data_IF_366001827617
#
_entry.id   IF_366001827617
#
_cell.length_a   1.000
_cell.length_b   1.000
_cell.length_c   1.000
_cell.angle_alpha   90.00
_cell.angle_beta   90.00
_cell.angle_gamma   90.00
#
_symmetry.space_group_name_H-M   'P 1'
#
loop_
_entity.id
_entity.type
_entity.pdbx_description
1 polymer ?
#
# COMPACT_ATOMS: atom_id res chain seq x y z
N UNK A 1 -6.22 5.82 -7.21
CA UNK A 1 -4.66 6.01 -7.85
C UNK A 1 -3.80 7.46 -6.93
N UNK A 2 -2.86 7.21 -6.05
CA UNK A 2 -2.15 7.57 -6.19
C UNK A 2 -0.82 8.47 -6.91
N UNK A 3 -0.72 9.54 -7.24
CA UNK A 3 0.57 10.08 -8.11
C UNK A 3 1.06 10.44 -7.28
N UNK A 4 2.64 10.01 -7.55
CA UNK A 4 3.38 10.64 -6.21
C UNK A 4 4.53 11.20 -7.55
N UNK A 5 4.53 11.83 -8.73
CA UNK A 5 5.30 12.38 -9.77
C UNK A 5 6.46 11.55 -10.43
N UNK A 6 7.59 11.87 -10.60
CA UNK A 6 8.37 11.49 -11.56
C UNK A 6 9.23 10.79 -10.91
N UNK A 7 9.33 9.62 -10.51
CA UNK A 7 10.52 8.91 -9.85
C UNK A 7 11.72 7.52 -10.45
N UNK A 8 12.01 6.81 -9.50
CA UNK A 8 12.71 5.49 -9.54
C UNK A 8 12.48 4.65 -8.47
N UNK A 9 11.37 4.42 -8.18
CA UNK A 9 10.73 3.47 -6.79
C UNK A 9 11.96 2.51 -6.60
N UNK A 10 12.66 1.99 -5.73
CA UNK A 10 13.42 1.01 -5.47
C UNK A 10 13.00 0.09 -4.30
N UNK A 11 12.26 0.21 -3.63
CA UNK A 11 11.79 -0.48 -2.40
C UNK A 11 10.56 0.15 -2.10
N UNK A 12 9.74 -0.32 -0.89
CA UNK A 12 8.75 -0.34 -0.06
C UNK A 12 8.83 -0.88 1.18
N UNK A 13 8.55 -0.63 2.47
CA UNK A 13 8.49 -1.11 3.78
C UNK A 13 7.27 -0.51 4.39
N UNK A 14 6.50 -1.27 4.94
CA UNK A 14 5.57 -0.80 5.43
C UNK A 14 6.04 -0.55 7.14
N UNK A 15 5.48 0.54 7.91
CA UNK A 15 5.56 0.81 9.17
C UNK A 15 5.01 0.34 10.34
N UNK A 16 4.67 -0.94 9.93
CA UNK A 16 3.87 -1.72 11.28
C UNK A 16 4.69 -2.22 12.00
N UNK A 17 5.94 -2.65 12.08
CA UNK A 17 7.26 -2.89 12.85
C UNK A 17 7.81 -1.49 13.42
N UNK A 18 7.37 -0.13 13.28
CA UNK A 18 8.05 0.45 14.04
C UNK A 18 7.66 1.19 14.96
N UNK A 19 8.67 1.77 15.88
CA UNK A 19 8.55 2.70 16.69
C UNK A 19 8.14 3.84 16.47
N UNK A 20 7.67 4.65 15.15
CA UNK A 20 7.13 5.81 14.73
C UNK A 20 5.65 6.15 15.36
N UNK A 21 5.40 6.92 16.02
CA UNK A 21 3.90 7.79 16.31
C UNK A 21 3.17 7.33 14.94
N UNK A 22 1.74 7.36 15.38
CA UNK A 22 0.85 7.62 14.28
C UNK A 22 0.74 9.01 13.92
N UNK A 23 0.79 9.04 12.27
CA UNK A 23 0.24 8.19 11.55
C UNK A 23 1.05 7.21 10.98
N UNK A 24 2.81 7.18 11.02
CA UNK A 24 4.09 6.27 10.64
C UNK A 24 3.67 5.08 10.73
N UNK A 25 3.38 5.23 12.05
CA UNK A 25 3.43 3.40 11.52
C UNK A 25 2.09 2.72 10.61
N UNK A 26 1.44 3.20 10.19
CA UNK A 26 0.44 3.15 9.34
C UNK A 26 0.78 3.49 7.79
N UNK A 27 2.32 3.93 7.38
CA UNK A 27 2.45 4.29 6.47
C UNK A 27 2.86 3.55 5.45
N UNK A 28 2.84 3.51 4.39
CA UNK A 28 3.76 2.45 3.58
C UNK A 28 5.08 3.85 3.22
N UNK A 29 5.79 3.25 2.81
CA UNK A 29 7.33 4.09 3.03
C UNK A 29 7.82 3.81 1.01
N UNK A 30 7.75 4.61 0.54
CA UNK A 30 8.09 4.51 -0.94
C UNK A 30 9.47 5.13 -1.06
N UNK A 31 10.84 4.55 -1.68
CA UNK A 31 11.63 5.23 -1.74
C UNK A 31 11.95 5.69 -3.50
N UNK A 32 12.00 6.17 -3.75
CA UNK A 32 12.98 6.88 -4.95
C UNK A 32 14.48 7.41 -5.07
N UNK A 33 15.35 6.62 -5.62
CA UNK A 33 16.68 6.82 -5.99
C UNK A 33 17.02 7.81 -7.21
N UNK A 34 16.20 8.28 -7.85
CA UNK A 34 16.13 9.28 -8.80
C UNK A 34 16.67 10.60 -8.23
N UNK A 35 15.43 10.83 -7.71
CA UNK A 35 15.12 12.46 -6.46
C UNK A 35 16.04 12.41 -5.08
N UNK A 36 16.37 11.16 -4.56
CA UNK A 36 16.47 11.62 -3.35
C UNK A 36 16.00 11.18 -2.16
N UNK A 37 14.60 11.10 -2.74
CA UNK A 37 13.62 11.12 -1.52
C UNK A 37 13.09 9.59 -0.67
N UNK A 38 12.38 9.57 0.15
CA UNK A 38 11.76 8.28 0.94
C UNK A 38 10.02 9.16 1.69
N UNK A 39 9.59 8.65 0.81
CA UNK A 39 8.08 9.15 0.82
C UNK A 39 7.15 8.31 1.74
N UNK A 40 6.56 9.11 2.83
CA UNK A 40 5.31 8.71 3.26
C UNK A 40 4.24 8.58 3.22
N UNK A 41 3.63 7.18 2.93
CA UNK A 41 2.21 7.27 2.15
C UNK A 41 1.46 6.84 2.96
N UNK A 42 0.02 7.56 3.47
CA UNK A 42 -0.97 7.08 4.59
C UNK A 42 -2.12 6.68 3.76
N UNK A 43 -2.26 6.09 3.87
CA UNK A 43 -3.77 4.88 3.22
C UNK A 43 -4.92 5.20 4.17
N UNK A 44 -6.20 5.48 3.46
CA UNK A 44 -7.24 5.37 3.76
C UNK A 44 -8.19 4.47 3.32
N UNK A 45 -9.13 3.57 3.76
CA UNK A 45 -9.41 2.38 3.76
C UNK A 45 -11.15 3.31 2.42
N UNK A 46 -11.34 2.70 0.99
CA UNK A 46 -12.12 3.16 0.20
C UNK A 46 -12.73 2.45 -0.56
N UNK A 47 -13.75 1.70 -0.46
CA UNK A 47 -15.19 0.58 -0.83
C UNK A 47 -13.56 -0.66 -0.80
N UNK A 48 -13.80 -1.08 -1.91
CA UNK A 48 -12.89 -2.75 -2.24
C UNK A 48 -11.12 -2.31 -2.43
N UNK A 49 -10.60 -0.84 -1.47
CA UNK A 49 -9.34 -0.42 -1.92
C UNK A 49 -9.11 0.56 -1.31
N UNK A 50 -8.20 1.89 -1.15
CA UNK A 50 -7.77 2.60 -0.14
C UNK A 50 -6.97 4.16 -1.54
N UNK A 51 -7.47 4.57 -0.55
CA UNK A 51 -6.71 6.14 -1.53
C UNK A 51 -5.60 6.56 -0.29
N UNK A 52 -4.84 7.35 -0.94
CA UNK A 52 -3.39 7.41 -0.49
C UNK A 52 -3.48 9.42 -0.46
N UNK A 53 -2.59 9.53 0.61
CA UNK A 53 -2.08 10.69 0.62
C UNK A 53 -0.46 10.37 1.18
N UNK A 54 0.48 11.73 0.70
CA UNK A 54 1.56 11.12 0.74
C UNK A 54 2.37 12.38 1.47
N UNK A 55 3.54 12.29 1.76
CA UNK A 55 4.43 13.36 2.38
C UNK A 55 5.85 12.88 2.11
N UNK A 56 6.86 14.42 1.92
CA UNK A 56 7.92 13.70 2.05
C UNK A 56 9.00 13.63 3.41
N UNK A 57 9.37 12.17 3.79
CA UNK A 57 9.60 11.52 4.43
C UNK A 57 11.14 11.94 5.76
N UNK A 58 11.54 11.50 3.92
CA UNK A 58 13.07 11.94 3.91
C UNK A 58 14.01 12.27 2.73
N UNK A 59 14.76 13.24 2.43
CA UNK A 59 14.94 14.07 1.21
C UNK A 59 16.24 14.19 1.85
N UNK A 60 17.41 14.37 0.20
CA UNK A 60 18.46 14.32 0.43
C UNK A 60 19.30 14.67 -0.94
N UNK A 61 20.15 14.90 -1.07
CA UNK A 61 21.00 15.08 -2.23
C UNK A 61 22.69 15.34 -2.05
N UNK A 62 23.20 14.06 -2.24
CA UNK A 62 22.67 13.05 -2.83
C UNK A 62 22.35 11.89 -1.97
N UNK A 63 21.60 11.78 -2.36
CA UNK A 63 20.58 10.21 -1.34
C UNK A 63 19.65 9.54 -2.52
N UNK A 64 20.78 8.38 -3.10
CA UNK A 64 20.12 7.61 -4.10
C UNK A 64 19.55 6.53 -3.09
N UNK A 65 18.28 6.13 -2.93
CA UNK A 65 17.96 5.75 -1.74
C UNK A 65 18.00 3.92 -2.41
N UNK A 66 18.17 2.85 -1.83
CA UNK A 66 18.55 1.58 -2.32
C UNK A 66 17.48 0.39 -2.06
N UNK A 67 17.30 0.22 -0.51
CA UNK A 67 16.63 -0.17 0.12
C UNK A 67 16.07 0.05 0.79
N UNK A 68 15.23 -0.37 1.89
CA UNK A 68 14.64 0.08 3.07
C UNK A 68 14.36 -1.34 4.32
N UNK A 69 14.28 -1.61 5.35
CA UNK A 69 13.34 -2.37 6.28
C UNK A 69 13.54 -1.63 7.63
N UNK A 70 12.70 -2.15 8.35
CA UNK A 70 12.50 -1.94 9.99
C UNK A 70 13.29 -3.06 10.86
N UNK A 71 13.95 -2.36 11.33
CA UNK A 71 14.94 -3.24 12.57
C UNK A 71 14.01 -3.42 14.10
N UNK A 72 14.48 -4.40 14.48
CA UNK A 72 13.75 -4.98 15.51
C UNK A 72 13.80 -3.39 17.15
N UNK A 73 14.57 -2.93 16.49
CA UNK A 73 14.97 -1.65 17.45
C UNK A 73 13.25 -0.65 16.83
N UNK A 74 12.56 -0.95 16.20
CA UNK A 74 11.31 -0.27 15.44
C UNK A 74 12.33 0.95 14.79
N UNK A 75 13.48 0.86 14.35
CA UNK A 75 14.08 2.03 13.95
C UNK A 75 13.47 1.72 12.06
N UNK A 76 13.91 3.00 11.10
CA UNK A 76 13.99 2.69 9.76
C UNK A 76 15.18 2.83 9.75
N UNK A 77 15.85 1.46 9.05
CA UNK A 77 17.03 1.15 8.07
C UNK A 77 17.20 1.38 6.90
N UNK A 78 17.73 2.39 6.14
CA UNK A 78 17.72 2.03 4.72
C UNK A 78 19.31 2.50 4.50
N UNK A 79 19.25 1.95 3.10
CA UNK A 79 20.96 1.94 2.24
C UNK A 79 20.77 2.89 1.03
N UNK A 80 21.81 3.75 1.30
CA UNK A 80 21.70 4.67 -0.43
C UNK A 80 23.50 3.84 -1.35
N UNK A 81 22.90 4.07 -2.79
CA UNK A 81 24.08 3.29 -3.43
C UNK A 81 24.03 4.05 -4.94
N UNK A 82 25.07 3.74 -5.58
CA UNK A 82 24.64 3.83 -7.62
C UNK A 82 25.57 4.25 -8.10
N UNK A 83 25.42 4.80 -9.18
CA UNK A 83 27.16 5.14 -10.04
C UNK A 83 27.38 6.14 -9.57
N UNK A 84 28.71 6.21 -9.25
CA UNK A 84 29.94 7.37 -8.90
C UNK A 84 29.13 7.45 -7.57
N UNK A 85 28.70 7.16 -6.54
CA UNK A 85 28.23 7.52 -5.37
C UNK A 85 28.84 6.99 -3.89
N UNK A 86 28.72 7.20 -3.34
CA UNK A 86 29.71 6.71 -2.02
C UNK A 86 28.10 5.89 -1.26
N UNK A 87 28.13 4.65 -1.20
CA UNK A 87 27.14 3.74 -0.52
C UNK A 87 27.23 3.99 1.29
N UNK A 88 26.10 4.01 1.48
CA UNK A 88 25.93 4.67 3.10
C UNK A 88 24.68 3.44 3.67
N UNK A 89 24.77 3.82 4.84
CA UNK A 89 23.32 3.29 5.74
C UNK A 89 23.23 4.09 6.72
N UNK A 90 22.04 4.02 6.63
CA UNK A 90 20.85 5.11 7.62
C UNK A 90 20.13 4.49 8.71
N UNK A 91 19.89 4.93 9.42
CA UNK A 91 18.88 4.89 10.40
C UNK A 91 18.24 5.82 10.90
N UNK A 92 16.80 5.93 10.68
CA UNK A 92 16.11 7.00 11.32
C UNK A 92 14.88 6.06 12.40
N UNK A 93 14.98 7.19 13.35
CA UNK A 93 14.26 6.63 14.58
C UNK A 93 13.81 8.14 15.08
N UNK A 94 12.35 7.73 15.89
CA UNK A 94 11.67 8.44 16.70
C UNK A 94 12.61 8.75 17.71
N UNK A 95 12.49 10.19 18.29
CA UNK A 95 13.22 10.96 19.62
C UNK A 95 12.16 11.62 20.55
N UNK A 96 11.05 11.79 20.05
CA UNK A 96 10.32 12.89 20.46
C UNK A 96 9.16 12.16 21.29
N UNK A 97 8.27 13.02 22.06
CA UNK A 97 6.85 12.21 22.58
C UNK A 97 6.43 11.90 21.52
N UNK A 98 5.83 10.82 21.86
CA UNK A 98 4.12 10.55 21.16
C UNK A 98 2.94 11.69 21.52
N UNK A 99 3.26 12.80 20.29
CA UNK A 99 1.68 13.74 20.69
C UNK A 99 0.70 12.94 20.40
N UNK A 100 -0.02 12.39 21.58
CA UNK A 100 -1.39 12.13 21.20
C UNK A 100 -2.27 13.12 20.20
N UNK A 101 -2.81 12.64 19.02
CA UNK A 101 -3.19 13.58 17.91
C UNK A 101 -2.83 14.17 17.34
N UNK A 102 -2.61 13.51 15.68
CA UNK A 102 -2.92 14.27 14.57
C UNK A 102 -3.55 12.90 13.73
N UNK A 103 -4.37 11.92 13.69
CA UNK A 103 -4.56 10.75 13.02
C UNK A 103 -5.38 11.61 11.58
N UNK A 104 -5.34 10.66 10.41
CA UNK A 104 -6.19 11.23 9.41
C UNK A 104 -7.42 11.73 10.14
N UNK A 105 -8.77 12.29 10.02
CA UNK A 105 -9.73 11.93 9.62
C UNK A 105 -10.57 11.02 10.24
N UNK A 106 -10.54 10.51 11.72
CA UNK A 106 -11.62 9.36 11.88
C UNK A 106 -12.68 9.36 11.09
N UNK A 107 -12.56 8.70 10.00
CA UNK A 107 -13.91 7.91 9.02
C UNK A 107 -15.33 6.97 10.27
N UNK A 108 -15.96 7.39 9.73
CA UNK A 108 -17.08 6.93 10.65
C UNK A 108 -17.38 5.16 10.56
N UNK A 109 -17.41 4.91 11.84
CA UNK A 109 -17.22 3.38 11.93
C UNK A 109 -18.17 2.64 10.80
N UNK A 110 -19.44 3.52 10.01
CA UNK A 110 -19.72 2.91 9.22
C UNK A 110 -19.14 2.64 7.64
N UNK A 111 -18.45 3.54 7.46
CA UNK A 111 -17.52 4.26 6.31
C UNK A 111 -16.50 2.51 6.35
N UNK A 112 -15.60 2.42 7.50
CA UNK A 112 -14.78 1.76 8.13
C UNK A 112 -15.12 -0.07 7.37
N UNK A 113 -16.16 -0.07 8.10
CA UNK A 113 -17.12 -1.42 7.84
C UNK A 113 -17.73 -1.70 5.91
N UNK A 114 -17.89 -1.20 5.90
CA UNK A 114 -18.31 -0.85 4.55
C UNK A 114 -17.09 -1.42 3.81
N UNK A 115 -16.38 -0.70 3.95
CA UNK A 115 -14.78 -0.70 3.37
C UNK A 115 -14.57 -2.08 3.59
N UNK A 116 -14.44 -2.37 4.43
CA UNK A 116 -14.10 -4.17 4.92
C UNK A 116 -14.34 -4.89 4.28
N UNK A 117 -15.39 -4.90 4.37
CA UNK A 117 -16.91 -5.89 4.14
C UNK A 117 -16.43 -5.51 2.02
N UNK A 118 -16.48 -4.47 1.23
CA UNK A 118 -15.87 -4.53 -0.06
C UNK A 118 -14.65 -5.49 -0.07
N UNK A 119 -13.44 -4.90 0.72
CA UNK A 119 -12.40 -5.09 0.70
C UNK A 119 -12.57 -6.74 0.50
N UNK A 120 -13.21 -7.78 1.65
CA UNK A 120 -13.37 -9.02 1.76
C UNK A 120 -14.20 -9.85 0.44
N UNK A 121 -15.05 -9.02 -0.05
CA UNK A 121 -15.74 -9.05 -1.49
C UNK A 121 -14.74 -9.73 -2.50
N UNK A 122 -14.21 -8.33 -2.34
CA UNK A 122 -12.93 -8.48 -3.62
C UNK A 122 -11.64 -9.73 -3.30
N UNK A 123 -11.62 -9.68 -1.96
CA UNK A 123 -10.59 -10.89 -1.90
C UNK A 123 -11.35 -12.41 -2.17
N UNK A 124 -12.71 -12.79 -1.64
CA UNK A 124 -13.40 -13.82 -2.48
C UNK A 124 -13.27 -14.10 -3.95
N UNK A 125 -13.62 -12.63 -4.51
CA UNK A 125 -13.59 -13.14 -6.36
C UNK A 125 -12.06 -13.34 -6.88
N UNK A 126 -10.68 -12.83 -5.83
CA UNK A 126 -9.42 -12.92 -6.36
C UNK A 126 -8.84 -14.23 -6.34
N UNK A 127 -9.48 -15.31 -5.06
CA UNK A 127 -9.33 -16.59 -5.40
C UNK A 127 -9.73 -17.12 -6.57
N UNK A 128 -10.77 -16.72 -6.91
CA UNK A 128 -10.94 -17.72 -8.86
C UNK A 128 -10.05 -16.49 -9.58
N UNK A 129 -9.36 -16.09 -9.54
CA UNK A 129 -7.93 -15.70 -10.54
C UNK A 129 -7.14 -17.11 -10.82
N UNK A 130 -7.17 -17.74 -9.80
CA UNK A 130 -6.82 -19.14 -10.01
C UNK A 130 -7.07 -20.61 -9.80
N UNK A 131 -8.31 -20.40 -9.25
CA UNK A 131 -9.41 -20.93 -9.29
C UNK A 131 -9.97 -21.31 -9.79
N UNK A 132 -10.74 -22.58 -10.00
CA UNK A 132 -12.01 -22.75 -11.30
C UNK A 132 -12.74 -24.01 -10.73
N UNK A 133 -14.02 -22.66 -10.65
CA UNK A 133 -14.92 -23.71 -9.76
C UNK A 133 -16.58 -22.78 -10.43
N UNK A 134 -17.69 -24.24 -10.10
CA UNK A 134 -19.13 -23.62 -10.54
C UNK A 134 -19.42 -22.08 -9.29
N UNK A 135 -18.72 -21.89 -7.89
CA UNK A 135 -18.80 -20.87 -7.16
C UNK A 135 -18.20 -19.88 -7.86
N UNK A 136 -17.11 -19.94 -8.26
CA UNK A 136 -16.04 -18.62 -9.00
C UNK A 136 -17.17 -18.15 -9.74
N UNK A 137 -17.68 -18.98 -10.52
CA UNK A 137 -18.20 -18.20 -11.76
C UNK A 137 -19.83 -17.36 -11.06
N UNK A 138 -20.59 -18.29 -10.94
CA UNK A 138 -21.78 -17.61 -9.81
C UNK A 138 -21.13 -15.99 -9.69
N UNK A 139 -20.13 -15.90 -8.69
CA UNK A 139 -20.13 -14.71 -7.50
C UNK A 139 -19.13 -13.66 -8.58
N UNK A 140 -18.33 -14.33 -9.67
CA UNK A 140 -17.84 -13.89 -10.91
C UNK A 140 -19.09 -12.96 -11.54
N UNK A 141 -20.39 -13.78 -12.05
CA UNK A 141 -21.15 -13.01 -12.34
C UNK A 141 -22.04 -12.05 -11.84
N UNK A 142 -22.49 -12.17 -10.70
CA UNK A 142 -23.10 -11.21 -9.74
C UNK A 142 -22.37 -10.24 -9.43
N UNK A 143 -21.28 -10.08 -9.57
CA UNK A 143 -20.51 -8.30 -9.46
C UNK A 143 -19.58 -8.09 -10.87
N UNK A 144 -20.24 -8.66 -12.12
CA UNK A 144 -19.83 -7.88 -13.16
C UNK A 144 -20.18 -6.29 -13.28
N UNK A 145 -21.47 -5.96 -12.60
CA UNK A 145 -21.95 -4.55 -12.98
C UNK A 145 -22.08 -3.98 -11.48
N UNK A 146 -20.77 -4.27 -10.53
CA UNK A 146 -20.96 -3.41 -8.86
C UNK A 146 -20.34 -2.47 -9.18
N UNK A 147 -20.52 -1.44 -8.25
CA UNK A 147 -20.09 -0.31 -8.35
C UNK A 147 -19.50 0.07 -7.86
N UNK A 148 -18.02 -0.83 -7.35
CA UNK A 148 -16.58 -0.58 -6.95
C UNK A 148 -16.28 -1.28 -7.88
N UNK A 149 -15.36 -0.04 -8.69
CA UNK A 149 -14.40 -0.93 -10.35
C UNK A 149 -13.08 -1.58 -9.44
N UNK A 150 -13.17 -1.80 -8.25
CA UNK A 150 -11.96 -3.04 -7.56
C UNK A 150 -12.78 -4.20 -8.16
N UNK A 151 -13.99 -4.62 -7.04
CA UNK A 151 -14.80 -5.71 -7.31
C UNK A 151 -15.36 -5.80 -8.76
N UNK A 152 -15.51 -4.96 -9.72
CA UNK A 152 -16.30 -5.05 -10.99
C UNK A 152 -14.91 -5.80 -11.75
N UNK A 153 -13.29 -4.97 -11.95
CA UNK A 153 -12.08 -5.93 -12.11
C UNK A 153 -11.67 -7.09 -11.66
N UNK A 154 -12.17 -7.18 -10.19
CA UNK A 154 -11.92 -8.80 -9.59
C UNK A 154 -13.01 -10.34 -10.41
N UNK A 155 -13.91 -9.52 -10.47
CA UNK A 155 -15.09 -10.47 -10.59
C UNK A 155 -14.72 -10.63 -12.23
N UNK A 156 -14.27 -9.83 -13.22
CA UNK A 156 -13.88 -9.64 -14.52
C UNK A 156 -12.67 -10.77 -14.63
N UNK A 157 -11.84 -10.55 -13.84
CA UNK A 157 -10.52 -11.61 -14.01
C UNK A 157 -11.03 -13.07 -13.74
N UNK A 158 -11.51 -12.86 -12.27
CA UNK A 158 -12.38 -14.71 -11.97
C UNK A 158 -13.06 -15.53 -12.88
N UNK A 159 -14.06 -14.72 -13.94
CA UNK A 159 -14.56 -14.96 -15.14
C UNK A 159 -13.22 -15.24 -16.39
N UNK A 160 -13.37 -14.61 -16.56
CA UNK A 160 -12.31 -14.89 -17.06
C UNK A 160 -11.28 -15.90 -17.30
N UNK A 161 -11.13 -16.42 -16.29
CA UNK A 161 -10.05 -17.88 -15.69
C UNK A 161 -10.92 -19.12 -15.78
N UNK A 162 -12.61 -19.01 -15.34
CA UNK A 162 -13.19 -20.22 -15.67
C UNK A 162 -13.34 -20.68 -17.23
N UNK A 163 -13.54 -21.93 -17.83
CA UNK A 163 -13.60 -22.45 -18.52
C UNK A 163 -14.72 -22.13 -19.68
N UNK A 164 -14.37 -21.21 -20.91
CA UNK A 164 -15.35 -20.92 -21.81
C UNK A 164 -17.04 -21.59 -21.91
N UNK A 165 -16.56 -22.66 -21.79
CA UNK A 165 -17.75 -23.79 -22.06
C UNK A 165 -18.78 -23.76 -20.90
N UNK A 166 -18.41 -23.02 -19.65
CA UNK A 166 -19.53 -23.00 -18.88
C UNK A 166 -20.00 -21.21 -18.47
N UNK A 167 -19.52 -20.36 -19.35
CA UNK A 167 -20.50 -18.98 -20.11
C UNK A 167 -20.63 -18.31 -21.10
#
# INVERSE_FOLDING_TARGET
NLDIGLGSPTAIAFGANSHFPEPYRNALFILDWAYGKIFAVHLTPDGASYRGRFEEFVTGRPLNVTGADFGPDGALYFTTGGRRTQSGLYRVRFTGKPKEESGLPALGQTHLEAAKQSRELRRRLEVFHSEQSIEGLGLAWDNLSHDDFWIRHAARVALENQPIKRW
#
